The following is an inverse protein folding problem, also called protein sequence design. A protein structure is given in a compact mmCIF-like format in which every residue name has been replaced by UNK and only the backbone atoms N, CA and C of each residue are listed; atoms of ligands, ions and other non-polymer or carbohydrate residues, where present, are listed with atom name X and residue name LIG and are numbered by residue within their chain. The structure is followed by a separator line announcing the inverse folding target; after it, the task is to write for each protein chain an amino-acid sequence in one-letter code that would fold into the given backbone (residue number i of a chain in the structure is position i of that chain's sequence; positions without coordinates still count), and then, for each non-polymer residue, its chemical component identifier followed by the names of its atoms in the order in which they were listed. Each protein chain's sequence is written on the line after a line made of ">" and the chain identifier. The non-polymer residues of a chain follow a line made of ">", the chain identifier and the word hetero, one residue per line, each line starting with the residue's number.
data_IF_578782677137
#
_entry.id   IF_578782677137
#
_cell.length_a   1.000
_cell.length_b   1.000
_cell.length_c   1.000
_cell.angle_alpha   90.00
_cell.angle_beta   90.00
_cell.angle_gamma   90.00
#
_symmetry.space_group_name_H-M   'P 1'
#
loop_
_entity.id
_entity.type
_entity.pdbx_description
1 polymer ?
#
# COMPACT_ATOMS: atom_id res chain seq x y z
N UNK A 1 -5.20 -16.79 15.10
CA UNK A 1 -4.18 -16.11 15.30
C UNK A 1 -3.85 -15.49 14.54
N UNK A 2 -3.72 -13.92 13.87
CA UNK A 2 -3.02 -13.44 12.79
C UNK A 2 -2.12 -12.59 13.34
N UNK A 3 -0.77 -13.45 12.85
CA UNK A 3 0.52 -13.31 13.58
C UNK A 3 0.55 -11.69 13.24
N UNK A 4 0.80 -10.49 14.07
CA UNK A 4 1.28 -9.19 14.35
C UNK A 4 2.44 -9.25 13.41
N UNK A 5 2.64 -9.40 12.26
CA UNK A 5 4.16 -9.27 11.52
C UNK A 5 4.09 -7.75 11.73
N UNK A 6 5.30 -7.41 12.58
CA UNK A 6 5.82 -6.51 12.61
C UNK A 6 6.02 -5.42 10.80
N UNK A 7 4.85 -4.47 10.76
CA UNK A 7 5.04 -3.73 9.65
C UNK A 7 6.41 -3.30 9.15
N UNK A 8 7.38 -4.01 8.79
CA UNK A 8 8.81 -3.63 8.30
C UNK A 8 8.13 -2.47 7.35
N UNK A 9 9.04 -1.34 7.66
CA UNK A 9 8.95 -0.20 6.91
C UNK A 9 9.61 -0.96 6.00
N UNK A 10 8.93 -1.13 4.90
CA UNK A 10 9.94 -1.71 3.35
C UNK A 10 10.72 -0.77 2.63
N UNK A 11 11.62 -0.50 2.61
CA UNK A 11 12.68 1.12 1.87
C UNK A 11 13.15 0.48 0.84
N UNK A 12 12.85 0.74 -0.33
CA UNK A 12 13.33 1.13 -1.81
C UNK A 12 14.45 1.70 -1.88
N UNK A 13 15.48 0.68 -0.92
CA UNK A 13 17.23 1.36 -1.33
C UNK A 13 18.01 0.11 -1.13
N UNK A 14 18.77 0.30 -1.74
CA UNK A 14 20.60 -0.40 -1.57
C UNK A 14 21.20 0.07 -0.19
N UNK A 15 21.40 -0.32 0.75
CA UNK A 15 22.07 -0.19 1.66
C UNK A 15 23.73 -0.68 2.05
N UNK A 16 24.95 0.19 1.43
CA UNK A 16 26.23 -0.23 1.88
C UNK A 16 26.80 -0.86 3.31
N UNK A 17 27.32 -2.50 3.43
CA UNK A 17 27.99 -2.52 4.36
C UNK A 17 29.33 -2.94 4.18
N UNK A 18 29.89 -3.13 5.14
CA UNK A 18 31.10 -3.58 5.16
C UNK A 18 31.07 -5.30 4.05
N UNK A 19 32.01 -4.90 3.01
CA UNK A 19 31.99 -5.83 2.42
C UNK A 19 30.94 -6.24 1.32
N UNK A 20 30.11 -5.19 0.82
CA UNK A 20 29.34 -5.38 0.08
C UNK A 20 28.25 -4.67 -0.24
N UNK A 21 26.74 -5.11 -0.53
CA UNK A 21 25.61 -4.23 -0.95
C UNK A 21 24.58 -4.73 -0.21
N UNK A 22 23.49 -4.81 0.51
CA UNK A 22 22.24 -5.38 0.51
C UNK A 22 20.58 -4.82 0.09
N UNK A 23 19.96 -5.79 -0.33
CA UNK A 23 18.44 -5.01 -0.66
C UNK A 23 17.83 -4.97 0.16
N UNK A 24 17.42 -3.74 0.62
CA UNK A 24 16.65 -3.03 1.32
C UNK A 24 15.16 -3.77 1.67
N UNK A 25 14.70 -4.65 0.68
CA UNK A 25 13.48 -5.37 0.97
C UNK A 25 13.92 -6.77 1.44
N UNK A 26 14.30 -7.97 0.45
CA UNK A 26 14.70 -9.24 0.60
C UNK A 26 15.83 -9.43 1.70
N UNK A 27 16.90 -8.30 2.01
CA UNK A 27 18.18 -8.33 2.52
C UNK A 27 19.52 -9.34 2.37
N UNK A 28 19.59 -9.67 0.88
CA UNK A 28 20.04 -10.19 0.42
C UNK A 28 21.81 -9.34 0.04
N UNK A 29 22.79 -10.16 0.35
CA UNK A 29 23.78 -9.24 -0.20
C UNK A 29 23.88 -9.60 -1.09
N UNK A 30 24.87 -8.59 -1.90
CA UNK A 30 25.20 -8.43 -3.25
C UNK A 30 26.93 -8.35 -3.39
N UNK A 31 27.75 -8.15 -3.94
CA UNK A 31 29.34 -7.95 -4.23
C UNK A 31 29.06 -6.81 -4.67
N UNK A 32 27.96 -5.99 -5.81
CA UNK A 32 28.37 -4.80 -6.20
C UNK A 32 27.10 -4.37 -6.00
N UNK A 33 27.30 -2.60 -6.08
CA UNK A 33 25.69 -2.29 -6.13
C UNK A 33 25.25 -1.89 -7.13
N UNK A 34 25.30 -2.60 -8.50
CA UNK A 34 24.75 -3.04 -9.79
C UNK A 34 23.79 -3.87 -9.31
N UNK A 35 24.23 -4.76 -8.87
CA UNK A 35 23.66 -6.29 -8.81
C UNK A 35 22.16 -5.67 -7.30
N UNK A 36 23.27 -5.31 -6.34
CA UNK A 36 22.16 -4.69 -5.04
C UNK A 36 21.05 -3.99 -6.02
N UNK A 37 21.03 -3.31 -6.66
CA UNK A 37 20.20 -2.45 -7.37
C UNK A 37 19.17 -3.35 -8.10
N UNK A 38 19.83 -3.90 -9.12
CA UNK A 38 18.65 -4.77 -9.84
C UNK A 38 17.50 -5.98 -8.49
N UNK A 39 18.41 -6.18 -8.09
CA UNK A 39 17.43 -7.21 -6.72
C UNK A 39 16.53 -6.06 -5.82
N UNK A 40 16.96 -4.62 -5.36
CA UNK A 40 16.44 -3.79 -4.72
C UNK A 40 14.60 -3.76 -6.19
N UNK A 41 15.28 -3.21 -7.08
CA UNK A 41 14.11 -3.32 -8.30
C UNK A 41 12.91 -4.33 -8.49
N UNK A 42 13.34 -5.21 -8.58
CA UNK A 42 12.91 -6.84 -8.95
C UNK A 42 12.02 -6.80 -7.67
N UNK A 43 12.72 -7.01 -5.99
CA UNK A 43 12.00 -7.00 -5.22
C UNK A 43 10.90 -6.07 -4.53
N UNK A 44 10.91 -4.75 -5.55
CA UNK A 44 10.19 -3.67 -5.11
C UNK A 44 9.14 -3.94 -6.40
N UNK A 45 9.37 -4.32 -7.16
CA UNK A 45 8.24 -4.45 -8.11
C UNK A 45 7.45 -6.04 -7.62
N UNK A 46 7.86 -7.26 -7.82
CA UNK A 46 7.35 -8.15 -6.56
C UNK A 46 6.50 -7.83 -5.23
N UNK A 47 6.76 -6.34 -4.77
CA UNK A 47 6.24 -5.93 -3.66
C UNK A 47 4.83 -5.52 -4.11
N UNK A 48 5.06 -5.01 -4.85
CA UNK A 48 3.58 -4.12 -5.45
C UNK A 48 2.76 -4.69 -5.58
N UNK A 49 3.25 -5.95 -6.48
CA UNK A 49 1.76 -7.08 -7.16
C UNK A 49 1.69 -7.94 -5.99
N UNK A 50 2.41 -8.03 -4.77
CA UNK A 50 2.05 -8.77 -4.09
C UNK A 50 0.79 -8.00 -2.76
N UNK A 51 1.02 -6.50 -2.66
CA UNK A 51 0.55 -5.45 -2.07
C UNK A 51 -0.49 -4.65 -2.90
N UNK A 52 -1.28 -4.76 -3.30
CA UNK A 52 -2.56 -4.09 -4.16
C UNK A 52 -3.21 -2.98 -3.57
N UNK A 53 -3.08 -2.87 -2.04
CA UNK A 53 -3.50 -2.20 -1.13
C UNK A 53 -2.48 -1.46 -0.18
N UNK A 54 -2.89 -0.36 0.17
CA UNK A 54 -2.13 0.37 1.42
C UNK A 54 -3.11 0.95 2.01
N UNK A 55 -2.88 0.13 3.33
CA UNK A 55 -3.05 0.92 4.60
C UNK A 55 -2.71 2.41 5.32
N UNK A 56 -3.79 3.14 5.21
CA UNK A 56 -3.80 4.77 5.92
C UNK A 56 -4.64 4.89 6.86
N UNK A 57 -3.31 5.21 7.69
CA UNK A 57 -4.39 6.24 9.14
C UNK A 57 -4.94 7.46 9.14
N UNK A 58 -6.32 7.34 9.10
CA UNK A 58 -6.98 8.53 9.41
C UNK A 58 -7.51 8.82 10.84
N UNK A 59 -6.97 9.17 12.09
CA UNK A 59 -7.23 9.33 13.65
C UNK A 59 -7.13 7.87 13.55
N UNK A 60 -8.80 7.60 14.34
CA UNK A 60 -8.73 6.55 14.61
C UNK A 60 -9.49 5.23 13.78
N UNK A 61 -9.68 5.67 12.40
CA UNK A 61 -10.07 4.87 11.23
C UNK A 61 -8.64 4.68 10.79
N UNK A 62 -8.66 2.97 10.20
CA UNK A 62 -8.27 2.78 9.22
C UNK A 62 -8.63 2.90 7.82
N UNK A 63 -8.31 3.11 6.82
CA UNK A 63 -8.58 3.02 5.13
C UNK A 63 -7.61 2.23 4.47
N UNK A 64 -8.14 1.44 3.57
CA UNK A 64 -7.61 0.73 2.25
C UNK A 64 -7.57 1.86 1.16
N UNK A 65 -6.65 1.85 0.72
CA UNK A 65 -6.25 2.65 -0.73
C UNK A 65 -6.09 1.89 -1.47
N UNK A 66 -6.72 1.73 -2.69
CA UNK A 66 -5.87 0.92 -3.90
C UNK A 66 -4.95 1.89 -4.68
N UNK A 67 -4.10 0.70 -4.85
CA UNK A 67 -3.09 1.66 -5.76
C UNK A 67 -2.96 2.07 -6.67
N UNK A 68 -4.11 1.81 -7.49
CA UNK A 68 -3.72 2.26 -9.11
C UNK A 68 -4.80 3.17 -8.77
N UNK A 69 -5.52 3.40 -8.69
CA UNK A 69 -7.10 3.95 -8.78
C UNK A 69 -7.16 5.10 -7.63
N UNK A 70 -6.30 4.92 -6.61
CA UNK A 70 -6.38 5.67 -5.30
C UNK A 70 -7.67 5.76 -4.63
N UNK A 71 -8.78 5.25 -5.35
CA UNK A 71 -9.80 4.83 -4.10
C UNK A 71 -9.65 4.65 -2.60
N UNK A 72 -10.45 5.14 -1.71
CA UNK A 72 -9.82 4.51 -0.48
C UNK A 72 -11.69 3.73 -0.02
N UNK A 73 -11.30 2.87 0.88
CA UNK A 73 -12.16 1.55 1.15
C UNK A 73 -12.09 1.61 2.89
N UNK A 74 -13.08 1.32 3.58
CA UNK A 74 -13.15 0.66 4.53
C UNK A 74 -12.64 0.01 4.75
N UNK A 75 -13.02 -1.02 4.35
CA UNK A 75 -12.65 -2.97 4.34
C UNK A 75 -11.50 -2.59 3.40
N UNK A 76 -10.74 -4.06 3.88
CA UNK A 76 -9.34 -4.08 3.05
C UNK A 76 -9.51 -5.33 1.71
N UNK A 77 -11.11 -6.14 1.63
CA UNK A 77 -11.23 -6.74 0.67
C UNK A 77 -12.00 -5.81 -0.75
N UNK A 78 -12.96 -4.78 -0.10
CA UNK A 78 -12.99 -4.13 -1.31
C UNK A 78 -11.60 -3.28 -1.98
N UNK A 79 -11.10 -2.74 -0.97
CA UNK A 79 -9.59 -2.21 -1.76
C UNK A 79 -9.17 -3.21 -2.45
N UNK A 80 -8.83 -4.27 -2.25
CA UNK A 80 -8.51 -5.60 -3.03
C UNK A 80 -8.56 -5.86 -4.42
N UNK A 81 -9.82 -6.11 -4.64
CA UNK A 81 -11.12 -6.39 -5.41
C UNK A 81 -10.69 -5.34 -6.26
N UNK A 82 -11.01 -3.97 -6.03
CA UNK A 82 -10.77 -2.85 -6.78
C UNK A 82 -9.31 -2.72 -7.38
N UNK A 83 -7.95 -2.93 -6.65
CA UNK A 83 -7.15 -2.77 -7.31
C UNK A 83 -6.48 -4.06 -8.33
N UNK A 84 -7.42 -5.19 -8.07
CA UNK A 84 -7.28 -6.57 -8.65
C UNK A 84 -8.00 -5.82 -10.11
N UNK A 85 -9.08 -5.26 -10.26
CA UNK A 85 -9.66 -4.66 -11.46
C UNK A 85 -8.98 -3.80 -11.95
N UNK A 86 -8.41 -2.85 -11.67
CA UNK A 86 -7.38 -1.92 -12.24
C UNK A 86 -6.41 -2.46 -12.27
N UNK A 87 -5.62 -3.52 -12.01
CA UNK A 87 -4.40 -3.85 -12.83
C UNK A 87 -4.80 -4.64 -13.96
N UNK A 88 -5.99 -5.66 -14.13
CA UNK A 88 -6.48 -5.86 -15.42
C UNK A 88 -6.68 -4.95 -16.45
N UNK A 89 -7.29 -3.88 -15.67
CA UNK A 89 -7.54 -2.67 -16.60
C UNK A 89 -6.78 -1.97 -17.30
N UNK A 90 -5.11 -1.19 -16.34
CA UNK A 90 -4.01 -1.35 -16.68
C UNK A 90 -3.63 -1.78 -18.20
N UNK A 91 -3.09 -3.33 -17.96
CA UNK A 91 -2.54 -4.19 -18.77
C UNK A 91 -3.82 -3.94 -20.12
N UNK A 92 -4.88 -4.08 -19.94
CA UNK A 92 -5.92 -3.66 -20.87
C UNK A 92 -5.68 -2.68 -21.77
N UNK A 93 -5.66 -1.29 -21.24
CA UNK A 93 -5.08 -0.18 -21.44
C UNK A 93 -3.88 -0.13 -22.14
N UNK A 94 -2.58 -1.02 -22.00
CA UNK A 94 -1.43 -1.04 -22.49
C UNK A 94 -1.68 -1.74 -23.84
N UNK A 95 -2.32 -3.34 -23.82
CA UNK A 95 -2.71 -3.84 -25.00
C UNK A 95 -3.01 -2.97 -25.81
N UNK A 96 -4.11 -2.51 -25.93
CA UNK A 96 -5.29 -1.59 -26.91
C UNK A 96 -3.58 0.10 -27.62
N UNK A 97 -3.46 0.63 -26.67
CA UNK A 97 -2.22 1.37 -26.77
C UNK A 97 -1.17 0.76 -27.99
N UNK A 98 -0.33 -0.28 -27.54
CA UNK A 98 0.44 -1.11 -28.21
C UNK A 98 -0.10 -1.24 -29.86
N UNK A 99 -1.76 -1.71 -29.92
CA UNK A 99 -2.37 -2.11 -30.89
C UNK A 99 -2.20 -0.78 -31.67
N UNK A 100 -2.56 0.05 -31.49
CA UNK A 100 -2.85 1.34 -31.96
C UNK A 100 -1.78 1.67 -32.40
N UNK A 101 -0.05 1.41 -31.69
CA UNK A 101 0.76 1.97 -32.05
C UNK A 101 1.83 0.88 -33.45
N UNK A 102 0.77 -0.19 -33.65
CA UNK A 102 1.43 -1.00 -34.62
C UNK A 102 2.93 -1.90 -33.98
N UNK A 103 3.00 -1.77 -33.16
CA UNK A 103 3.80 -2.64 -31.75
C UNK A 103 3.07 -3.80 -31.80
N UNK A 104 4.13 -4.97 -32.07
CA UNK A 104 3.15 -6.80 -31.71
C UNK A 104 2.89 -6.87 -30.32
N UNK A 105 2.17 -7.32 -30.20
CA UNK A 105 1.05 -7.31 -28.47
C UNK A 105 2.43 -7.76 -27.97
N UNK A 106 3.26 -7.84 -27.03
CA UNK A 106 4.24 -8.30 -26.53
C UNK A 106 3.49 -10.12 -25.99
N UNK A 107 4.43 -10.70 -25.94
CA UNK A 107 3.84 -12.06 -25.83
C UNK A 107 3.42 -11.82 -24.35
N UNK A 108 1.97 -12.45 -23.84
CA UNK A 108 1.57 -12.52 -22.48
C UNK A 108 2.38 -13.59 -22.17
N UNK A 109 3.51 -13.60 -21.70
CA UNK A 109 4.10 -14.36 -20.77
C UNK A 109 2.76 -15.24 -19.85
N UNK A 110 2.21 -16.31 -20.24
CA UNK A 110 1.44 -16.92 -19.41
C UNK A 110 1.73 -16.30 -17.80
N UNK A 111 1.24 -15.73 -17.24
CA UNK A 111 1.68 -15.40 -15.87
C UNK A 111 1.09 -16.74 -15.35
N UNK A 112 2.10 -18.01 -15.54
CA UNK A 112 2.61 -19.13 -14.86
C UNK A 112 1.86 -18.37 -13.58
N UNK A 113 0.60 -18.82 -12.41
CA UNK A 113 0.20 -19.12 -11.72
C UNK A 113 1.46 -19.02 -10.42
N UNK A 114 2.53 -18.19 -9.79
CA UNK A 114 3.48 -18.15 -9.34
C UNK A 114 3.15 -18.34 -8.19
N UNK A 115 2.79 -19.77 -7.90
CA UNK A 115 2.25 -20.41 -6.29
C UNK A 115 3.47 -19.02 -5.45
N UNK A 116 2.84 -18.89 -4.60
CA UNK A 116 3.70 -17.91 -3.11
C UNK A 116 4.40 -18.18 -3.44
N UNK A 117 5.88 -17.69 -3.47
CA UNK A 117 7.27 -18.35 -3.21
C UNK A 117 7.45 -18.58 -2.00
N UNK A 118 6.66 -19.21 -1.29
CA UNK A 118 7.18 -19.85 0.18
C UNK A 118 8.35 -20.48 0.06
N UNK A 119 9.50 -18.84 0.24
CA UNK A 119 10.32 -19.24 0.57
C UNK A 119 10.63 -19.74 2.16
N UNK A 120 10.60 -21.28 2.20
CA UNK A 120 10.59 -21.95 3.27
C UNK A 120 12.20 -22.26 3.45
N UNK A 121 13.04 -21.57 4.12
CA UNK A 121 14.44 -21.37 4.33
C UNK A 121 14.49 -22.77 5.06
N UNK A 122 15.06 -23.86 4.03
CA UNK A 122 15.17 -25.13 4.70
C UNK A 122 16.40 -25.07 5.69
N UNK A 123 16.66 -24.86 6.85
CA UNK A 123 17.51 -24.79 8.08
C UNK A 123 18.54 -25.83 8.11
N UNK A 124 18.15 -27.12 6.80
CA UNK A 124 19.06 -28.47 7.02
C UNK A 124 19.71 -28.16 5.65
N UNK A 125 20.30 -26.83 4.60
CA UNK A 125 21.31 -26.83 3.98
C UNK A 125 22.71 -26.08 4.30
N UNK A 126 22.59 -25.44 5.30
CA UNK A 126 23.78 -24.91 6.24
C UNK A 126 24.67 -25.85 6.19
N UNK A 127 25.67 -26.44 5.56
CA UNK A 127 26.64 -27.76 6.18
C UNK A 127 27.32 -26.86 7.43
N UNK A 128 27.40 -27.79 8.23
CA UNK A 128 28.08 -27.58 9.63
C UNK A 128 29.70 -27.28 9.54
N UNK A 129 29.85 -27.62 8.16
CA UNK A 129 31.22 -27.60 8.20
C UNK A 129 31.53 -25.63 7.76
N UNK A 130 30.46 -25.27 7.36
CA UNK A 130 30.91 -23.73 7.00
C UNK A 130 30.92 -23.19 8.08
N UNK A 131 29.97 -23.07 9.63
CA UNK A 131 29.83 -22.24 10.96
C UNK A 131 30.59 -22.51 11.39
N UNK A 132 32.00 -23.63 11.41
CA UNK A 132 33.05 -23.48 12.26
C UNK A 132 34.32 -22.84 12.12
N UNK A 133 34.16 -22.63 10.28
CA UNK A 133 35.73 -21.44 9.88
C UNK A 133 35.26 -19.96 10.60
N UNK A 134 33.79 -19.32 10.77
CA UNK A 134 33.70 -18.09 10.81
C UNK A 134 33.76 -17.98 12.63
N UNK A 135 33.92 -18.85 13.27
CA UNK A 135 34.21 -19.03 14.46
C UNK A 135 35.73 -18.43 14.83
N UNK A 136 36.37 -18.02 14.39
CA UNK A 136 37.95 -18.53 14.43
C UNK A 136 38.77 -17.03 14.57
N UNK A 137 38.10 -16.05 13.86
CA UNK A 137 38.56 -14.52 13.54
C UNK A 137 38.16 -13.13 13.97
N UNK A 138 36.77 -13.55 14.92
CA UNK A 138 36.60 -12.50 16.06
C UNK A 138 36.20 -13.24 17.32
N UNK A 139 37.01 -13.15 18.02
CA UNK A 139 37.17 -13.51 20.00
C UNK A 139 37.73 -12.17 19.86
N UNK A 140 36.68 -11.17 20.19
CA UNK A 140 37.02 -9.49 21.19
C UNK A 140 36.08 -9.82 21.99
N UNK A 141 36.19 -9.55 23.62
CA UNK A 141 35.43 -9.59 24.51
C UNK A 141 34.86 -8.62 25.04
N UNK A 142 33.76 -9.13 24.39
CA UNK A 142 32.18 -7.63 24.78
C UNK A 142 31.49 -8.97 25.93
N UNK A 143 31.64 -8.53 27.27
CA UNK A 143 30.83 -8.89 28.13
C UNK A 143 29.10 -9.07 27.84
N UNK A 144 28.87 -10.62 28.58
CA UNK A 144 27.40 -11.50 28.44
C UNK A 144 27.44 -10.96 30.62
N UNK A 145 26.82 -10.07 30.20
CA UNK A 145 26.38 -10.30 31.82
C UNK A 145 24.61 -9.66 31.96
N UNK A 146 24.42 -9.37 31.22
CA UNK A 146 22.88 -9.75 31.06
C UNK A 146 21.62 -10.44 31.10
N UNK A 147 21.94 -11.68 30.41
CA UNK A 147 20.76 -12.57 30.12
C UNK A 147 20.00 -13.26 31.20
N UNK A 148 20.73 -13.37 32.21
CA UNK A 148 20.13 -14.09 32.99
C UNK A 148 19.26 -13.87 34.47
N UNK A 149 19.00 -13.00 34.57
CA UNK A 149 17.65 -12.08 35.40
C UNK A 149 16.05 -12.47 34.81
N UNK A 150 15.67 -12.45 33.40
CA UNK A 150 14.24 -12.20 32.92
C UNK A 150 13.69 -14.09 33.03
N UNK A 151 14.15 -15.01 33.37
CA UNK A 151 13.55 -16.45 32.94
C UNK A 151 12.61 -16.71 34.32
N UNK A 152 12.97 -15.73 35.33
CA UNK A 152 11.86 -16.76 36.74
C UNK A 152 10.55 -15.41 36.83
N UNK A 153 9.73 -14.45 36.16
CA UNK A 153 9.08 -13.65 35.99
C UNK A 153 7.51 -13.90 35.10
N UNK A 154 7.94 -15.06 34.58
CA UNK A 154 6.92 -15.36 33.25
C UNK A 154 6.18 -16.80 33.22
N UNK A 155 6.65 -17.16 34.19
CA UNK A 155 5.70 -19.09 35.21
C UNK A 155 4.85 -18.58 35.23
N UNK A 156 3.90 -17.75 35.97
CA UNK A 156 2.54 -17.76 36.79
C UNK A 156 1.42 -16.95 35.69
N UNK A 157 1.96 -16.70 34.67
CA UNK A 157 1.13 -15.91 33.11
C UNK A 157 0.76 -17.06 32.12
N UNK A 158 1.34 -17.96 32.41
CA UNK A 158 0.86 -19.48 31.44
C UNK A 158 0.04 -20.16 31.95
N UNK A 159 -0.26 -20.46 32.99
CA UNK A 159 -1.56 -21.04 33.93
C UNK A 159 -2.76 -20.32 33.97
N UNK A 160 -2.96 -19.11 33.53
CA UNK A 160 -4.43 -18.23 33.48
C UNK A 160 -4.72 -18.67 32.35
N UNK A 161 -4.14 -18.37 31.50
CA UNK A 161 -5.12 -18.84 29.65
C UNK A 161 -5.34 -20.10 29.55
N UNK A 162 -4.67 -21.21 30.29
CA UNK A 162 -5.34 -22.53 30.05
C UNK A 162 -6.55 -23.07 30.97
N UNK A 163 -7.27 -21.59 31.65
CA UNK A 163 -8.46 -21.90 32.33
C UNK A 163 -9.70 -21.57 31.76
N UNK A 164 -9.44 -21.04 31.08
CA UNK A 164 -10.96 -20.19 29.94
C UNK A 164 -11.20 -20.63 28.87
N UNK A 165 -10.30 -22.49 28.56
CA UNK A 165 -10.77 -22.79 27.31
C UNK A 165 -11.94 -23.81 26.96
N UNK A 166 -12.74 -23.91 28.34
CA UNK A 166 -13.35 -25.33 28.28
C UNK A 166 -14.73 -25.06 28.31
N UNK A 167 -15.05 -23.71 27.86
CA UNK A 167 -16.55 -23.13 28.15
C UNK A 167 -17.38 -23.14 26.58
N UNK A 168 -16.53 -23.53 25.38
CA UNK A 168 -17.93 -23.22 24.15
C UNK A 168 -17.89 -24.51 23.49
N UNK A 169 -18.82 -25.31 23.59
CA UNK A 169 -19.64 -26.29 22.94
C UNK A 169 -20.91 -26.30 23.29
N UNK A 170 -22.20 -26.16 22.39
CA UNK A 170 -23.49 -26.43 21.54
C UNK A 170 -23.70 -25.80 20.95
N UNK A 171 -24.37 -26.04 19.76
CA UNK A 171 -25.60 -25.66 19.25
C UNK A 171 -24.98 -25.07 18.00
N UNK A 172 -24.95 -26.24 16.81
CA UNK A 172 -25.85 -26.16 15.50
C UNK A 172 -26.32 -27.06 14.95
N UNK A 173 -27.89 -26.80 14.86
CA UNK A 173 -28.71 -27.50 13.96
C UNK A 173 -29.08 -26.49 12.87
N UNK A 174 -29.95 -27.18 11.99
CA UNK A 174 -29.99 -26.87 10.24
C UNK A 174 -31.01 -25.67 10.35
N UNK A 175 -30.86 -24.58 9.10
CA UNK A 175 -32.14 -24.27 8.67
C UNK A 175 -32.00 -24.14 7.35
N UNK A 176 -32.62 -25.16 5.73
CA UNK A 176 -32.48 -24.92 4.60
C UNK A 176 -33.26 -23.75 4.50
N UNK A 177 -33.79 -23.15 3.02
CA UNK A 177 -34.11 -22.93 2.45
C UNK A 177 -34.48 -21.47 1.88
N UNK A 178 -34.98 -21.04 0.77
CA UNK A 178 -35.45 -19.67 0.38
C UNK A 178 -34.56 -19.24 -0.80
N UNK A 179 -34.56 -19.34 -1.73
CA UNK A 179 -34.86 -18.64 -3.01
C UNK A 179 -35.88 -17.59 -2.86
N UNK A 180 -35.63 -16.14 -3.41
CA UNK A 180 -36.16 -14.94 -4.20
C UNK A 180 -35.77 -14.72 -4.87
N UNK A 181 -35.95 -14.44 -5.88
CA UNK A 181 -35.76 -13.78 -7.14
C UNK A 181 -36.72 -12.40 -6.90
N UNK A 182 -36.10 -11.17 -6.66
CA UNK A 182 -36.76 -10.32 -6.65
C UNK A 182 -35.98 -8.95 -7.24
N UNK A 183 -36.85 -8.46 -8.37
CA UNK A 183 -36.24 -7.12 -9.52
C UNK A 183 -36.00 -6.03 -8.62
N UNK A 184 -35.11 -4.95 -8.68
CA UNK A 184 -34.89 -3.81 -7.99
C UNK A 184 -34.90 -2.73 -9.04
N UNK A 185 -35.70 -1.87 -9.42
CA UNK A 185 -36.18 -0.67 -9.78
C UNK A 185 -35.26 0.29 -10.18
N UNK A 186 -34.99 0.87 -11.49
CA UNK A 186 -34.31 2.08 -11.48
C UNK A 186 -34.91 3.30 -10.54
N UNK A 187 -33.89 3.71 -9.27
CA UNK A 187 -33.87 5.12 -8.61
C UNK A 187 -33.23 6.01 -9.13
N UNK A 188 -34.01 7.46 -9.49
CA UNK A 188 -33.83 8.81 -9.89
C UNK A 188 -32.69 9.13 -9.09
N UNK A 189 -31.93 10.38 -9.93
CA UNK A 189 -30.84 10.98 -9.42
C UNK A 189 -31.45 11.84 -8.18
N UNK A 190 -30.59 11.96 -7.49
CA UNK A 190 -30.63 12.80 -6.35
C UNK A 190 -30.01 13.97 -6.42
N UNK A 191 -30.73 15.42 -7.08
CA UNK A 191 -29.83 16.66 -7.48
C UNK A 191 -28.72 16.98 -5.88
N UNK A 192 -27.92 16.75 -5.88
CA UNK A 192 -27.26 16.82 -4.50
C UNK A 192 -27.38 18.76 -4.80
N UNK A 193 -27.90 19.37 -3.99
CA UNK A 193 -27.96 21.03 -3.70
C UNK A 193 -26.65 20.91 -3.60
N UNK A 194 -26.24 22.08 -4.67
CA UNK A 194 -24.48 22.54 -4.45
C UNK A 194 -24.43 23.25 -2.94
N UNK A 195 -23.36 22.96 -2.49
CA UNK A 195 -23.34 24.02 -0.94
C UNK A 195 -22.69 25.26 -0.91
N UNK A 196 -23.86 26.02 -0.70
CA UNK A 196 -23.47 27.53 -1.09
C UNK A 196 -21.91 27.91 -0.19
N UNK A 197 -20.80 27.70 -1.21
CA UNK A 197 -19.73 28.69 -0.86
C UNK A 197 -19.50 29.51 -0.50
N UNK A 198 -19.71 30.31 0.65
CA UNK A 198 -20.28 32.05 0.92
C UNK A 198 -18.56 32.62 0.60
N UNK A 199 -18.29 33.37 -0.48
CA UNK A 199 -17.51 34.10 -1.09
C UNK A 199 -16.36 34.57 -0.64
N UNK A 200 -15.05 33.99 0.05
CA UNK A 200 -14.31 34.58 0.72
C UNK A 200 -13.99 35.91 0.83
N UNK A 201 -13.48 36.76 1.10
CA UNK A 201 -13.00 37.69 1.26
C UNK A 201 -11.84 38.18 1.28
N UNK A 202 -11.10 38.71 0.12
CA UNK A 202 -10.15 38.56 -0.38
C UNK A 202 -8.81 39.42 0.96
N UNK A 203 -8.29 38.33 1.76
CA UNK A 203 -7.50 38.54 2.69
C UNK A 203 -5.96 39.36 2.35
N UNK A 204 -5.58 39.49 1.07
CA UNK A 204 -4.55 39.99 0.27
C UNK A 204 -4.46 41.76 -0.59
N UNK A 205 -4.57 42.76 -0.54
CA UNK A 205 -4.89 43.81 -0.92
C UNK A 205 -4.22 43.39 -2.70
N UNK A 206 -2.61 42.74 -2.94
CA UNK A 206 -2.20 42.34 -3.94
C UNK A 206 -2.46 41.09 -4.92
N UNK A 207 -3.98 40.74 -4.56
CA UNK A 207 -4.63 39.77 -5.46
C UNK A 207 -5.66 40.29 -6.81
N UNK A 208 -4.84 40.19 -7.81
CA UNK A 208 -5.56 41.21 -8.99
C UNK A 208 -6.64 40.06 -9.64
N UNK A 209 -6.84 38.94 -8.96
CA UNK A 209 -8.02 38.54 -9.04
C UNK A 209 -7.79 36.99 -8.38
N UNK A 210 -9.55 36.43 -8.03
CA UNK A 210 -9.42 35.62 -7.47
C UNK A 210 -10.41 34.17 -8.40
N UNK A 211 -10.31 32.88 -7.84
CA UNK A 211 -11.23 32.07 -8.72
C UNK A 211 -12.74 31.68 -7.77
N UNK A 212 -13.40 31.78 -8.16
CA UNK A 212 -15.48 31.54 -8.46
C UNK A 212 -15.58 30.42 -8.71
N UNK A 213 -15.35 28.97 -8.02
CA UNK A 213 -15.58 27.49 -8.71
C UNK A 213 -14.56 27.69 -10.20
N UNK A 214 -15.13 27.64 -11.29
CA UNK A 214 -14.68 27.37 -12.43
C UNK A 214 -14.20 28.81 -13.33
N UNK A 215 -14.68 29.87 -12.78
CA UNK A 215 -14.09 31.33 -13.11
C UNK A 215 -13.38 31.90 -12.39
N UNK A 216 -12.72 32.90 -12.89
CA UNK A 216 -11.97 33.76 -12.58
C UNK A 216 -12.48 35.17 -12.38
N UNK A 217 -12.48 35.69 -11.15
CA UNK A 217 -13.29 36.99 -10.87
C UNK A 217 -12.26 37.98 -10.51
N UNK A 218 -12.08 39.11 -11.23
CA UNK A 218 -11.66 40.34 -11.10
C UNK A 218 -11.36 40.82 -10.10
N UNK A 219 -10.79 41.20 -8.85
CA UNK A 219 -10.89 41.70 -7.88
C UNK A 219 -11.10 43.24 -8.14
N UNK A 220 -11.26 43.93 -9.13
CA UNK A 220 -12.00 45.22 -8.88
C UNK A 220 -13.32 45.43 -8.60
N UNK A 221 -13.61 44.83 -10.39
CA UNK A 221 -14.77 44.32 -11.35
C UNK A 221 -16.24 44.31 -10.68
N UNK A 222 -15.15 42.80 -10.13
CA UNK A 222 -16.05 41.47 -9.72
C UNK A 222 -16.74 40.85 -11.09
N UNK A 223 -16.22 41.04 -12.38
CA UNK A 223 -16.63 40.72 -13.22
C UNK A 223 -15.85 38.94 -13.54
N UNK A 224 -16.50 38.29 -14.05
CA UNK A 224 -16.38 36.58 -14.04
C UNK A 224 -15.71 36.21 -15.56
N UNK A 225 -14.36 35.54 -15.66
CA UNK A 225 -13.95 35.41 -16.74
C UNK A 225 -13.84 33.67 -16.74
N UNK A 226 -13.03 33.05 -18.09
CA UNK A 226 -13.43 31.58 -18.52
C UNK A 226 -11.94 31.03 -18.12
N UNK A 227 -11.17 31.83 -18.96
CA UNK A 227 -9.59 32.21 -19.01
C UNK A 227 -8.57 33.39 -17.54
N UNK A 228 -7.58 32.84 -17.70
CA UNK A 228 -6.83 33.62 -16.50
C UNK A 228 -6.65 35.20 -17.28
N UNK A 229 -5.94 34.83 -19.44
CA UNK A 229 -5.67 35.50 -19.64
C UNK A 229 -7.29 36.93 -19.91
N UNK A 230 -8.52 36.71 -20.27
CA UNK A 230 -9.32 37.45 -20.04
C UNK A 230 -9.50 38.72 -18.72
N UNK A 231 -9.46 37.83 -17.68
CA UNK A 231 -9.27 38.67 -16.30
C UNK A 231 -7.91 39.65 -15.81
N UNK A 232 -6.99 38.86 -16.67
CA UNK A 232 -5.84 40.16 -16.48
C UNK A 232 -5.90 40.77 -17.61
N UNK A 233 -6.07 40.80 -18.64
CA UNK A 233 -6.68 42.07 -19.66
C UNK A 233 -7.78 43.11 -19.04
N UNK A 234 -8.86 42.58 -18.23
CA UNK A 234 -9.68 43.19 -17.25
C UNK A 234 -8.89 43.75 -16.13
N UNK A 235 -8.06 43.39 -15.82
CA UNK A 235 -7.26 43.85 -14.67
C UNK A 235 -6.61 45.27 -15.21
N UNK A 236 -5.81 45.08 -16.27
CA UNK A 236 -5.12 46.00 -16.78
C UNK A 236 -5.53 47.05 -17.43
N UNK A 237 -6.91 47.10 -17.17
CA UNK A 237 -8.12 48.47 -18.20
C UNK A 237 -8.73 49.30 -16.68
N UNK A 238 -7.89 48.74 -15.51
CA UNK A 238 -8.60 49.20 -14.14
C UNK A 238 -7.37 49.59 -13.77
#
# INVERSE_FOLDING_TARGET
>A
MADAAAAFTVIKRVVPVAGGFFCGICRTVHPTWSAASVCVEACWSAQLQAQPTVAIRKGQFTLHRCRFCKREYADFTDAANCAAQCSEDLVARADREAATAGEPAAPREKRFATKPVGYTIDARTVSPVALHEMSKTVLMPFQVRNVLINQRAMKPLLNAVLKHASAVAIGKRGLSGHRQEGGSTMAHGTEGKPAEQKPGTPKDPNKKFFRDGAKYVCAVCKAKYFTKIEVEACWDKH
#
